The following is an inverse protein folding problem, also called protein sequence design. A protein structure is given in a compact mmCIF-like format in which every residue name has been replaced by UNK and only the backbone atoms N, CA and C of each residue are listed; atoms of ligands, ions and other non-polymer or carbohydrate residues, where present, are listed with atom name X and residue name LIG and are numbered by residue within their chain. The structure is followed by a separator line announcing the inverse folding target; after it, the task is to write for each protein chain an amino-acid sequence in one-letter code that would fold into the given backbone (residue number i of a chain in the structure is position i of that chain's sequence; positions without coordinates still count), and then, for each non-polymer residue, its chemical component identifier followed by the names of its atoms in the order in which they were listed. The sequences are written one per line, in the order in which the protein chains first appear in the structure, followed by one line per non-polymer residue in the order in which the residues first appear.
data_IF_517159032521
#
_entry.id   IF_517159032521
#
_cell.length_a   1.000
_cell.length_b   1.000
_cell.length_c   1.000
_cell.angle_alpha   90.00
_cell.angle_beta   90.00
_cell.angle_gamma   90.00
#
_symmetry.space_group_name_H-M   'P 1'
#
loop_
_entity.id
_entity.type
_entity.pdbx_description
1 polymer ?
#
# COMPACT_ATOMS: atom_id res chain seq x y z
N UNK A 1 -14.09 -0.76 -11.59
CA UNK A 1 -13.91 -1.46 -10.38
C UNK A 1 -13.07 -0.44 -9.12
N UNK A 2 -14.02 -0.70 -8.39
CA UNK A 2 -13.77 0.43 -7.03
C UNK A 2 -12.43 -0.63 -6.25
N UNK A 3 -11.38 -0.04 -6.04
CA UNK A 3 -10.13 -0.34 -5.14
C UNK A 3 -10.92 0.26 -4.20
N UNK A 4 -10.69 -0.81 -2.75
CA UNK A 4 -11.09 -0.61 -1.30
C UNK A 4 -10.16 -0.66 -1.16
N UNK A 5 -9.56 -0.24 0.47
CA UNK A 5 -8.46 -0.28 1.58
C UNK A 5 -8.18 -1.87 1.24
N UNK A 6 -9.14 -2.53 1.92
CA UNK A 6 -8.89 -3.96 2.15
C UNK A 6 -8.13 -4.81 0.60
N UNK A 7 -8.49 -3.82 -0.72
CA UNK A 7 -7.49 -4.66 -1.83
C UNK A 7 -5.95 -3.96 -2.34
N UNK A 8 -5.97 -3.16 -1.49
CA UNK A 8 -4.57 -2.69 -1.58
C UNK A 8 -3.75 -3.45 -0.51
N UNK A 9 -4.48 -3.65 0.61
CA UNK A 9 -3.58 -4.21 1.78
C UNK A 9 -3.46 -5.67 1.21
N UNK A 10 -4.12 -6.28 1.02
CA UNK A 10 -4.32 -7.89 0.26
C UNK A 10 -2.98 -7.86 -0.85
N UNK A 11 -2.68 -6.65 -1.49
CA UNK A 11 -1.53 -6.57 -2.57
C UNK A 11 -0.34 -6.21 -2.03
N UNK A 12 -0.58 -5.82 -0.70
CA UNK A 12 0.67 -5.67 0.81
C UNK A 12 0.99 -6.20 0.96
N UNK A 13 0.39 -7.02 1.78
CA UNK A 13 0.84 -8.35 2.13
C UNK A 13 1.97 -9.51 1.22
N UNK A 14 0.85 -9.63 0.49
CA UNK A 14 1.06 -10.11 -1.07
C UNK A 14 2.49 -9.79 -1.51
N UNK A 15 3.08 -8.90 -1.55
CA UNK A 15 4.57 -8.09 -1.99
C UNK A 15 5.22 -8.32 -0.81
N UNK A 16 4.71 -8.50 0.25
CA UNK A 16 5.28 -8.88 1.47
C UNK A 16 5.83 -10.31 1.66
N UNK A 17 5.20 -11.02 1.03
CA UNK A 17 5.04 -12.29 0.86
C UNK A 17 5.91 -13.32 0.15
N UNK A 18 6.40 -12.08 -1.08
CA UNK A 18 6.82 -12.55 -2.55
C UNK A 18 8.94 -12.01 -1.61
N UNK A 19 8.53 -10.73 -1.40
CA UNK A 19 10.06 -10.25 -0.65
C UNK A 19 10.57 -11.37 0.23
N UNK A 20 9.96 -11.98 1.38
CA UNK A 20 10.18 -12.45 2.51
C UNK A 20 10.67 -13.82 1.59
N UNK A 21 10.12 -14.61 0.60
CA UNK A 21 10.29 -15.73 -0.04
C UNK A 21 11.64 -15.49 -0.75
N UNK A 22 12.02 -14.31 -1.75
CA UNK A 22 13.23 -13.77 -2.53
C UNK A 22 14.36 -13.45 -1.05
N UNK A 23 14.25 -13.75 -0.05
CA UNK A 23 15.17 -13.19 1.16
C UNK A 23 15.76 -11.87 0.92
N UNK A 24 14.73 -10.98 0.47
CA UNK A 24 15.01 -9.84 0.64
C UNK A 24 15.10 -8.64 1.54
N UNK A 25 15.38 -7.43 1.12
CA UNK A 25 16.11 -6.53 2.67
C UNK A 25 14.90 -6.76 3.47
N UNK A 26 14.62 -7.07 4.65
CA UNK A 26 13.84 -7.08 5.91
C UNK A 26 13.55 -6.11 6.09
N UNK A 27 13.89 -4.91 6.15
CA UNK A 27 13.45 -3.46 6.53
C UNK A 27 12.24 -3.20 5.32
N UNK A 28 12.23 -4.00 4.04
CA UNK A 28 11.16 -3.56 3.28
C UNK A 28 10.16 -4.72 3.24
N UNK A 29 10.44 -6.02 3.66
CA UNK A 29 9.40 -6.72 4.13
C UNK A 29 8.39 -5.99 5.18
N UNK A 30 9.22 -5.68 6.24
CA UNK A 30 8.41 -4.90 7.32
C UNK A 30 7.98 -3.64 6.50
N UNK A 31 8.50 -2.71 6.24
CA UNK A 31 7.59 -1.39 5.51
C UNK A 31 6.31 -1.93 4.80
N UNK A 32 6.22 -3.27 3.55
CA UNK A 32 4.97 -3.50 3.68
C UNK A 32 3.74 -4.23 4.42
N UNK A 33 4.47 -4.94 5.20
CA UNK A 33 3.45 -5.65 6.63
C UNK A 33 3.03 -4.73 7.44
N UNK A 34 3.29 -3.44 7.43
CA UNK A 34 3.25 -2.11 8.48
C UNK A 34 2.01 -1.40 7.50
N UNK A 35 2.16 -1.30 5.95
CA UNK A 35 1.55 -0.23 5.16
C UNK A 35 0.14 -1.46 5.25
N UNK A 36 0.26 -2.94 5.07
CA UNK A 36 -0.66 -3.63 4.54
C UNK A 36 -2.07 -3.39 5.89
N UNK A 37 -1.00 -3.53 7.36
CA UNK A 37 -1.69 -3.53 8.29
C UNK A 37 -2.85 -2.00 8.67
N UNK A 38 -1.95 -1.26 8.42
CA UNK A 38 -2.33 0.36 8.35
C UNK A 38 -3.32 0.71 7.62
N UNK A 39 -3.33 0.28 6.27
CA UNK A 39 -3.98 0.35 5.42
C UNK A 39 -5.56 -0.17 5.70
N UNK A 40 -5.52 -1.45 6.44
CA UNK A 40 -6.60 -2.51 6.30
C UNK A 40 -7.75 -1.86 8.10
N UNK A 41 -6.82 -0.90 8.78
CA UNK A 41 -6.97 -0.56 9.88
C UNK A 41 -7.48 1.09 9.22
N UNK A 42 -7.70 1.46 8.36
CA UNK A 42 -7.84 2.91 8.08
C UNK A 42 -9.18 3.00 7.95
N UNK A 43 -10.08 3.77 8.67
CA UNK A 43 -11.76 4.06 8.35
C UNK A 43 -11.82 5.08 7.50
N UNK A 44 -11.19 5.75 6.90
CA UNK A 44 -10.88 6.70 5.97
C UNK A 44 -10.95 5.98 4.19
N UNK A 45 -11.17 6.14 4.00
CA UNK A 45 -10.84 5.18 2.03
C UNK A 45 -9.56 6.22 1.42
N UNK A 46 -8.73 5.32 1.13
CA UNK A 46 -7.21 5.64 0.18
C UNK A 46 -8.07 6.46 -1.05
N UNK A 47 -8.69 6.05 -1.48
CA UNK A 47 -9.09 6.61 -2.75
C UNK A 47 -9.39 7.75 -3.03
N UNK A 48 -10.35 8.37 -1.55
CA UNK A 48 -11.19 9.56 -1.33
C UNK A 48 -9.81 10.12 -0.98
N UNK A 49 -8.84 9.66 -0.27
CA UNK A 49 -7.55 10.82 0.31
C UNK A 49 -6.97 10.87 -1.41
N UNK A 50 -6.57 10.06 -1.88
CA UNK A 50 -6.25 10.25 -3.13
C UNK A 50 -6.76 11.51 -4.23
N UNK A 51 -8.13 11.53 -4.31
CA UNK A 51 -8.54 11.91 -5.05
C UNK A 51 -9.00 13.14 -4.29
N UNK A 52 -8.71 13.70 -3.14
CA UNK A 52 -8.40 14.86 -2.68
C UNK A 52 -7.29 15.68 -2.52
N UNK A 53 -6.41 15.05 -3.07
CA UNK A 53 -5.09 15.57 -3.43
C UNK A 53 -4.33 14.86 -2.05
N UNK A 54 -4.48 14.79 -0.52
CA UNK A 54 -3.86 14.62 0.25
C UNK A 54 -2.30 13.82 0.46
N UNK A 55 -1.98 14.22 1.06
CA UNK A 55 0.05 13.84 1.27
C UNK A 55 -0.61 12.14 1.94
N UNK A 56 -0.62 11.31 1.46
CA UNK A 56 -0.25 9.55 2.26
C UNK A 56 0.92 9.45 2.79
N UNK A 57 2.19 9.96 2.94
CA UNK A 57 3.27 9.99 3.57
C UNK A 57 3.24 10.50 5.07
N UNK A 58 2.03 11.51 5.63
CA UNK A 58 1.95 12.13 6.25
C UNK A 58 1.16 10.71 7.29
N UNK A 59 0.71 9.80 6.36
CA UNK A 59 0.43 8.15 7.16
C UNK A 59 1.76 7.05 7.90
N UNK A 60 1.47 7.33 9.33
CA UNK A 60 2.32 6.87 9.68
C UNK A 60 3.16 4.87 9.52
N UNK A 61 4.21 5.12 8.99
CA UNK A 61 4.79 4.10 8.39
C UNK A 61 4.28 3.58 6.62
N UNK A 62 3.50 4.78 6.20
CA UNK A 62 4.11 5.28 4.72
C UNK A 62 4.96 6.02 4.23
N UNK A 63 5.78 5.28 3.46
CA UNK A 63 7.06 6.14 3.05
C UNK A 63 6.52 6.83 1.59
N UNK A 64 7.55 7.49 1.19
CA UNK A 64 7.20 8.22 -0.26
C UNK A 64 6.89 6.77 -1.31
N UNK A 65 8.19 5.83 -1.19
CA UNK A 65 7.43 4.58 -2.19
C UNK A 65 6.47 3.57 -2.33
N UNK A 66 5.56 3.67 -0.70
CA UNK A 66 4.67 3.07 -0.58
C UNK A 66 3.58 3.78 -1.22
N UNK A 67 3.58 5.00 -0.91
CA UNK A 67 2.47 6.29 -1.11
C UNK A 67 2.46 6.55 -2.55
N UNK A 68 3.24 6.48 -3.73
CA UNK A 68 3.13 5.88 -5.17
C UNK A 68 2.34 4.90 -5.48
N UNK A 69 2.95 3.87 -4.67
CA UNK A 69 2.39 2.53 -5.32
C UNK A 69 1.29 2.46 -4.91
N UNK A 70 0.54 3.08 -3.30
CA UNK A 70 -0.85 3.50 -3.25
C UNK A 70 -1.68 4.28 -4.36
N UNK A 71 -1.28 5.53 -5.12
CA UNK A 71 -1.31 6.27 -5.98
C UNK A 71 -1.95 5.43 -7.33
N UNK A 72 -0.50 4.71 -7.59
CA UNK A 72 -0.69 3.92 -8.87
C UNK A 72 -1.89 2.78 -8.62
N UNK A 73 -2.35 2.33 -7.45
CA UNK A 73 -3.13 1.41 -7.50
C UNK A 73 -4.86 1.54 -7.81
N UNK A 74 -4.84 3.25 -6.49
CA UNK A 74 -6.20 3.58 -7.40
C UNK A 74 -6.66 3.74 -8.09
N UNK A 75 -5.40 4.64 -8.92
CA UNK A 75 -5.73 5.24 -10.06
C UNK A 75 -5.89 4.22 -11.48
N UNK A 76 -4.87 3.04 -11.63
CA UNK A 76 -4.69 2.53 -12.74
C UNK A 76 -5.60 1.25 -12.25
N UNK A 77 -5.67 0.77 -10.81
CA UNK A 77 -6.58 -0.86 -10.67
C UNK A 77 -4.79 -1.68 -10.51
N UNK A 78 -4.43 -1.17 -10.93
CA UNK A 78 -2.95 -2.14 -11.43
C UNK A 78 -1.77 -1.94 -10.67
N UNK A 79 -0.82 -3.01 -9.64
CA UNK A 79 0.23 -2.68 -9.21
C UNK A 79 1.20 -2.96 -9.74
N UNK A 80 2.16 -2.13 -10.02
CA UNK A 80 3.29 -2.22 -11.59
C UNK A 80 4.66 -3.74 -10.62
N UNK A 81 4.24 -3.69 -9.42
CA UNK A 81 4.40 -4.91 -8.79
C UNK A 81 4.65 -6.14 -9.11
N UNK A 82 3.41 -6.34 -9.37
CA UNK A 82 2.24 -7.48 -9.60
C UNK A 82 1.82 -7.64 -11.11
#
# INVERSE_FOLDING_TARGET
MAVHNADIAAIFEKIADLLEIEDANPFRVRAYRNAARLVQGLTHDLKAMVEAGEDLTELPGIGEDLAKKIIEMVTTGHCSFL
#
